data_IF_048951249011
#
_entry.id   IF_048951249011
#
_cell.length_a   1.000
_cell.length_b   1.000
_cell.length_c   1.000
_cell.angle_alpha   90.00
_cell.angle_beta   90.00
_cell.angle_gamma   90.00
#
_symmetry.space_group_name_H-M   'P 1'
#
loop_
_entity.id
_entity.type
_entity.pdbx_description
1 polymer ?
#
# COMPACT_ATOMS: atom_id res chain seq x y z
N UNK A 1 1.39 7.17 13.69
CA UNK A 1 0.12 7.03 14.00
C UNK A 1 -0.77 6.32 12.82
N UNK A 2 -1.03 7.15 12.07
CA UNK A 2 -2.04 7.14 10.54
C UNK A 2 -1.71 5.82 9.65
N UNK A 3 -0.28 6.01 9.68
CA UNK A 3 0.84 5.17 8.94
C UNK A 3 0.50 3.45 9.26
N UNK A 4 0.61 3.42 10.73
CA UNK A 4 0.63 2.21 11.08
C UNK A 4 -1.18 1.56 11.14
N UNK A 5 -1.74 2.31 11.11
CA UNK A 5 -3.23 2.14 11.29
C UNK A 5 -3.77 1.66 9.78
N UNK A 6 -3.04 2.34 8.89
CA UNK A 6 -3.03 2.11 7.64
C UNK A 6 -2.69 0.71 6.82
N UNK A 7 -1.43 0.31 7.44
CA UNK A 7 -1.07 -1.33 7.47
C UNK A 7 -1.72 -2.30 7.88
N UNK A 8 -2.28 -2.16 9.70
CA UNK A 8 -3.25 -2.43 10.14
C UNK A 8 -4.53 -3.28 9.66
N UNK A 9 -5.09 -1.97 8.84
CA UNK A 9 -6.06 -2.24 8.38
C UNK A 9 -5.92 -2.86 6.81
N UNK A 10 -5.12 -2.53 6.10
CA UNK A 10 -4.71 -3.13 4.71
C UNK A 10 -4.19 -4.98 4.94
N UNK A 11 -3.48 -5.09 6.53
CA UNK A 11 -3.56 -6.81 6.70
C UNK A 11 -5.23 -7.07 7.31
N UNK A 12 -6.01 -6.61 7.74
CA UNK A 12 -7.18 -6.60 7.81
C UNK A 12 -7.94 -7.15 6.36
N UNK A 13 -7.79 -6.20 5.52
CA UNK A 13 -8.32 -6.57 4.14
C UNK A 13 -8.00 -7.79 3.96
N UNK A 14 -6.48 -7.73 3.95
CA UNK A 14 -6.19 -9.28 3.08
C UNK A 14 -6.81 -10.89 3.82
N UNK A 15 -6.94 -10.39 4.98
CA UNK A 15 -7.12 -11.64 5.82
C UNK A 15 -8.59 -12.27 4.84
N UNK A 16 -9.38 -11.14 4.37
CA UNK A 16 -10.76 -11.77 3.94
C UNK A 16 -10.54 -12.69 2.57
N UNK A 17 -9.58 -12.92 2.02
CA UNK A 17 -9.08 -13.93 1.54
C UNK A 17 -7.97 -14.58 1.59
N UNK A 18 -7.13 -14.52 2.11
CA UNK A 18 -5.93 -15.04 3.51
C UNK A 18 -6.35 -15.40 4.71
N UNK A 19 -7.34 -16.15 5.40
CA UNK A 19 -7.73 -16.01 6.17
C UNK A 19 -6.55 -16.48 7.57
N UNK A 20 -5.68 -17.55 6.87
CA UNK A 20 -4.78 -18.35 7.95
C UNK A 20 -3.62 -17.20 7.97
N UNK A 21 -3.47 -16.87 9.08
CA UNK A 21 -2.11 -16.30 9.77
C UNK A 21 -0.73 -17.39 9.99
N UNK A 22 -0.01 -17.17 9.17
CA UNK A 22 1.26 -17.70 9.04
C UNK A 22 2.51 -17.12 9.96
N UNK A 23 2.34 -16.21 9.81
CA UNK A 23 3.81 -15.39 10.97
C UNK A 23 3.28 -13.97 11.10
N UNK A 24 3.48 -13.60 12.09
CA UNK A 24 3.12 -11.59 12.56
C UNK A 24 3.93 -11.82 13.27
N UNK A 25 5.38 -11.04 13.05
CA UNK A 25 5.81 -10.64 13.67
C UNK A 25 5.32 -9.19 14.47
N UNK A 26 4.90 -8.88 15.10
CA UNK A 26 3.95 -7.65 15.74
C UNK A 26 4.96 -6.96 16.90
N UNK A 27 5.19 -5.95 16.54
CA UNK A 27 6.47 -5.20 17.00
C UNK A 27 6.09 -4.54 17.91
N UNK A 28 4.78 -4.41 18.60
CA UNK A 28 4.22 -2.96 18.87
C UNK A 28 2.98 -3.09 19.47
N UNK A 29 2.92 -3.80 20.67
CA UNK A 29 1.97 -4.38 21.88
C UNK A 29 2.43 -4.70 23.11
N UNK A 30 2.80 -3.55 23.67
CA UNK A 30 2.94 -3.92 25.16
C UNK A 30 1.54 -3.25 25.63
N UNK A 31 0.85 -3.94 25.95
CA UNK A 31 0.04 -3.82 27.33
C UNK A 31 0.78 -2.59 28.88
N UNK A 32 0.34 -1.33 28.56
CA UNK A 32 0.56 -0.58 30.36
C UNK A 32 -0.81 0.07 30.47
N UNK A 33 -1.11 -1.31 31.33
CA UNK A 33 -2.52 -1.40 31.33
C UNK A 33 -3.48 -1.03 30.57
N UNK A 34 -4.42 0.07 30.58
CA UNK A 34 -5.49 -0.23 29.38
C UNK A 34 -4.77 0.83 28.21
N UNK A 35 -3.40 1.10 28.08
CA UNK A 35 -2.95 1.75 27.10
C UNK A 35 -2.26 1.15 26.15
N UNK A 36 -2.50 0.76 24.80
CA UNK A 36 -1.70 0.70 24.14
C UNK A 36 -0.36 1.56 23.89
N UNK A 37 1.17 1.20 24.44
CA UNK A 37 1.68 1.90 23.50
C UNK A 37 2.83 1.43 22.58
N UNK A 38 2.73 2.46 21.32
CA UNK A 38 3.79 1.87 20.41
C UNK A 38 5.21 2.16 20.56
N UNK A 39 6.00 1.60 20.16
CA UNK A 39 7.79 1.74 20.91
C UNK A 39 7.93 2.29 18.69
N UNK A 40 8.28 3.70 18.75
CA UNK A 40 9.03 4.45 17.88
C UNK A 40 9.71 3.61 16.85
N UNK A 41 9.64 2.60 15.37
CA UNK A 41 10.68 2.45 14.61
C UNK A 41 11.25 1.57 13.98
N UNK A 42 9.64 0.32 15.02
CA UNK A 42 9.72 -0.81 14.75
C UNK A 42 9.12 -1.76 13.52
N UNK A 43 9.86 -2.54 12.60
CA UNK A 43 9.61 -3.16 11.41
C UNK A 43 8.59 -4.57 11.78
N UNK A 44 7.35 -4.34 10.92
CA UNK A 44 6.16 -5.44 11.18
C UNK A 44 6.33 -6.49 10.10
N UNK A 45 5.88 -7.93 10.18
CA UNK A 45 5.56 -8.30 9.18
C UNK A 45 4.54 -9.55 9.17
N UNK A 46 3.63 -9.54 8.31
CA UNK A 46 2.37 -10.16 8.80
C UNK A 46 2.55 -11.06 7.01
N UNK A 47 2.65 -12.63 7.30
CA UNK A 47 2.29 -13.89 6.44
C UNK A 47 0.80 -14.42 6.85
N UNK A 48 0.58 -14.25 5.16
CA UNK A 48 -1.14 -14.58 5.64
C UNK A 48 -0.88 -15.76 4.38
N UNK A 49 -1.96 -16.83 4.44
CA UNK A 49 -2.38 -17.74 3.50
C UNK A 49 -3.69 -18.06 3.18
N UNK A 50 -4.23 -18.81 2.16
CA UNK A 50 -5.20 -18.74 1.73
C UNK A 50 -5.39 -20.38 2.03
N UNK A 51 -6.56 -20.91 1.95
CA UNK A 51 -7.10 -22.88 1.99
C UNK A 51 -6.19 -23.35 1.08
N UNK A 52 -5.72 -22.77 0.02
CA UNK A 52 -5.10 -23.13 -1.13
C UNK A 52 -3.25 -24.05 -0.74
N UNK A 53 -3.29 -22.95 0.14
CA UNK A 53 -1.20 -22.86 0.47
C UNK A 53 -1.03 -21.77 0.05
N UNK A 54 -1.39 -21.15 -0.64
CA UNK A 54 -0.67 -19.69 -1.89
C UNK A 54 -0.36 -18.74 -0.41
N UNK A 55 0.66 -18.36 -0.52
CA UNK A 55 1.14 -16.92 0.67
C UNK A 55 0.70 -15.87 0.03
N UNK A 56 0.75 -14.33 1.47
CA UNK A 56 1.04 -13.11 0.78
C UNK A 56 1.75 -12.80 1.67
N UNK A 57 2.73 -11.78 2.22
CA UNK A 57 3.15 -11.11 2.77
C UNK A 57 3.32 -9.46 2.90
N UNK A 58 2.51 -9.23 4.04
CA UNK A 58 2.38 -7.43 4.17
C UNK A 58 3.52 -7.38 5.14
N UNK A 59 4.18 -6.26 4.47
CA UNK A 59 5.30 -5.53 5.66
C UNK A 59 5.12 -4.18 5.71
N UNK A 60 5.54 -3.69 6.99
CA UNK A 60 5.60 -2.62 7.54
C UNK A 60 6.91 -1.81 7.68
N UNK A 61 7.21 -0.58 6.54
CA UNK A 61 8.63 -0.10 6.85
C UNK A 61 9.59 -0.77 6.21
N UNK A 62 9.57 -1.72 5.49
CA UNK A 62 10.71 -2.11 4.78
C UNK A 62 11.81 -1.43 4.23
N UNK A 63 12.72 -1.57 4.33
CA UNK A 63 14.04 -1.15 3.94
C UNK A 63 15.15 -1.77 3.18
N UNK A 64 14.67 -1.23 2.25
CA UNK A 64 15.72 -1.99 0.65
C UNK A 64 16.55 -1.15 0.62
N UNK A 65 18.05 -1.79 1.05
CA UNK A 65 19.20 -1.69 1.50
C UNK A 65 19.97 -1.94 0.11
N UNK A 66 21.14 -1.39 -0.70
CA UNK A 66 22.02 -1.63 -1.39
C UNK A 66 20.93 -1.21 -2.86
N UNK A 67 20.07 -0.57 -3.35
CA UNK A 67 19.73 -0.50 -4.35
C UNK A 67 20.49 0.17 -5.42
N UNK A 68 20.37 -0.12 -6.85
CA UNK A 68 21.08 0.35 -7.71
C UNK A 68 21.33 1.87 -7.73
N UNK A 69 20.32 2.68 -7.18
CA UNK A 69 20.35 3.68 -7.23
C UNK A 69 20.50 4.67 -5.80
N UNK A 70 18.90 4.55 -4.80
CA UNK A 70 19.20 5.29 -3.96
C UNK A 70 18.05 4.13 -2.67
N UNK A 71 18.76 3.93 -1.72
CA UNK A 71 18.09 3.05 -0.79
C UNK A 71 16.15 3.44 -0.36
N UNK A 72 15.23 2.68 -0.47
CA UNK A 72 13.90 3.09 -0.36
C UNK A 72 13.47 2.45 1.25
N UNK A 73 12.34 3.46 1.50
CA UNK A 73 11.65 2.75 2.54
C UNK A 73 9.93 2.86 2.56
N UNK A 74 9.55 2.22 2.29
CA UNK A 74 7.85 2.51 1.75
C UNK A 74 7.41 2.46 2.57
N UNK A 75 5.83 2.97 3.57
CA UNK A 75 5.17 2.59 4.62
C UNK A 75 4.79 1.04 4.50
N UNK A 76 4.51 1.11 4.01
CA UNK A 76 3.94 -0.92 3.77
C UNK A 76 3.63 -1.26 1.83
N UNK A 77 4.12 -2.39 2.03
CA UNK A 77 4.07 -3.40 1.10
C UNK A 77 3.64 -4.84 1.04
N UNK A 78 2.57 -5.06 -0.38
CA UNK A 78 2.05 -6.63 -0.30
C UNK A 78 2.90 -6.48 -1.31
N UNK A 79 3.76 -7.87 -0.73
CA UNK A 79 4.18 -8.89 -1.80
C UNK A 79 3.68 -10.02 -1.95
N UNK A 80 3.43 -10.44 -3.11
CA UNK A 80 2.83 -11.46 -4.04
C UNK A 80 3.91 -12.23 -4.23
N UNK A 81 3.62 -13.34 -5.25
CA UNK A 81 4.08 -14.38 -6.27
C UNK A 81 5.81 -14.66 -5.53
N UNK A 82 5.75 -14.82 -4.04
CA UNK A 82 6.66 -15.25 -3.65
C UNK A 82 8.13 -14.36 -4.02
N UNK A 83 7.77 -13.06 -3.76
CA UNK A 83 8.71 -12.07 -4.03
C UNK A 83 8.95 -11.07 -5.40
N UNK A 84 8.23 -11.52 -6.20
CA UNK A 84 8.56 -11.06 -7.81
C UNK A 84 7.85 -9.44 -8.04
N UNK A 85 6.51 -9.34 -6.76
CA UNK A 85 5.69 -8.55 -7.46
C UNK A 85 5.49 -7.85 -6.46
N UNK A 86 5.30 -6.34 -6.11
CA UNK A 86 5.01 -6.08 -4.96
C UNK A 86 3.65 -4.80 -5.27
N UNK A 87 2.70 -4.77 -4.41
CA UNK A 87 2.31 -3.35 -4.32
C UNK A 87 2.09 -2.50 -3.07
N UNK A 88 2.97 -1.18 -3.37
CA UNK A 88 3.30 0.02 -2.64
C UNK A 88 2.13 0.54 -1.93
N UNK A 89 1.94 0.27 -0.58
CA UNK A 89 1.17 1.61 -0.02
C UNK A 89 1.21 2.81 0.55
N UNK A 90 1.73 4.04 0.32
CA UNK A 90 2.67 5.03 1.03
C UNK A 90 1.30 5.29 1.82
N UNK A 91 1.46 5.91 2.87
CA UNK A 91 0.73 6.89 3.79
C UNK A 91 0.92 8.23 4.44
N UNK A 92 -0.11 9.06 3.89
CA UNK A 92 0.57 10.19 3.80
C UNK A 92 -0.79 11.26 4.81
N UNK A 93 -0.50 11.81 5.94
CA UNK A 93 -1.91 12.36 6.86
C UNK A 93 -1.60 13.81 6.54
N UNK A 94 -2.62 13.98 4.93
CA UNK A 94 -2.52 15.08 4.72
C UNK A 94 -3.26 15.39 3.09
N UNK A 95 -4.22 16.03 2.75
CA UNK A 95 -4.69 16.24 1.65
C UNK A 95 -5.16 17.69 0.84
N UNK A 96 -4.85 17.68 -0.20
CA UNK A 96 -5.05 19.21 -0.90
C UNK A 96 -6.55 19.42 -1.28
N UNK A 97 -6.87 20.66 -1.40
CA UNK A 97 -8.17 21.14 -1.09
C UNK A 97 -7.91 22.55 -0.93
N UNK A 98 -7.05 23.20 -1.02
CA UNK A 98 -7.48 24.39 -1.32
C UNK A 98 -7.95 24.95 -2.93
N UNK A 99 -8.28 26.04 -3.45
CA UNK A 99 -8.56 26.41 -4.70
C UNK A 99 -7.85 26.30 -5.80
N UNK A 100 -6.86 26.24 -5.38
CA UNK A 100 -5.73 25.76 -7.18
C UNK A 100 -5.82 24.20 -7.10
N UNK A 101 -6.24 23.54 -6.15
CA UNK A 101 -5.71 22.02 -5.85
C UNK A 101 -7.69 21.81 -6.83
N UNK A 102 -8.30 22.32 -6.07
CA UNK A 102 -9.71 21.76 -6.18
C UNK A 102 -9.97 22.59 -7.94
N UNK A 103 -9.68 23.39 -8.35
CA UNK A 103 -9.68 23.83 -9.86
C UNK A 103 -8.73 22.96 -10.88
N UNK A 104 -8.09 22.33 -10.11
CA UNK A 104 -6.87 20.99 -10.91
C UNK A 104 -7.62 20.07 -11.06
N UNK A 105 -8.32 19.48 -10.05
CA UNK A 105 -8.68 18.32 -9.74
C UNK A 105 -9.67 17.55 -9.36
N UNK A 106 -10.95 18.93 -9.05
CA UNK A 106 -12.15 19.27 -8.86
C UNK A 106 -12.75 18.50 -7.41
N UNK A 107 -11.87 17.64 -6.65
CA UNK A 107 -12.30 17.22 -5.79
C UNK A 107 -10.74 16.90 -4.85
N UNK A 108 -11.05 17.24 -3.67
CA UNK A 108 -9.85 16.88 -2.39
C UNK A 108 -9.14 15.46 -2.70
N UNK A 109 -7.62 15.26 -3.02
CA UNK A 109 -7.23 14.32 -2.75
C UNK A 109 -5.66 14.49 -2.61
N UNK A 110 -5.02 13.60 -2.71
CA UNK A 110 -3.52 13.63 -2.51
C UNK A 110 -2.44 14.32 -2.88
N UNK A 111 -1.43 15.22 -3.09
CA UNK A 111 -0.56 15.81 -3.63
C UNK A 111 0.50 15.07 -4.47
N UNK A 112 0.37 15.68 -5.58
CA UNK A 112 0.85 15.09 -6.88
C UNK A 112 2.18 14.95 -6.41
N UNK A 113 2.94 15.55 -5.49
CA UNK A 113 3.90 15.10 -5.08
C UNK A 113 4.57 13.54 -4.20
N UNK A 114 3.47 13.55 -3.52
CA UNK A 114 3.20 12.00 -3.08
C UNK A 114 2.91 11.22 -3.82
N UNK A 115 2.18 11.56 -5.22
CA UNK A 115 2.03 10.39 -6.06
C UNK A 115 3.27 10.41 -6.59
N UNK A 116 4.33 11.13 -7.11
CA UNK A 116 5.75 11.23 -7.96
C UNK A 116 6.52 10.39 -6.90
N UNK A 117 6.41 10.25 -5.44
CA UNK A 117 7.50 9.00 -4.24
C UNK A 117 6.87 8.18 -5.50
N UNK A 118 5.65 7.72 -5.50
CA UNK A 118 5.44 6.06 -6.03
C UNK A 118 5.94 5.90 -7.25
N UNK A 119 6.27 6.65 -8.20
CA UNK A 119 6.95 6.47 -9.62
C UNK A 119 8.13 6.14 -9.05
N UNK A 120 9.26 7.01 -7.88
CA UNK A 120 10.14 6.83 -7.68
C UNK A 120 10.98 5.69 -6.96
N UNK A 121 9.89 4.82 -6.17
CA UNK A 121 9.74 3.52 -5.80
C UNK A 121 9.22 2.42 -6.69
N UNK A 122 8.24 2.62 -7.95
CA UNK A 122 7.99 1.71 -8.78
C UNK A 122 9.36 1.61 -9.37
N UNK A 123 10.16 2.18 -9.84
CA UNK A 123 11.43 2.25 -10.73
C UNK A 123 12.90 1.69 -9.75
N UNK A 124 13.04 2.27 -8.21
CA UNK A 124 14.06 2.07 -7.76
C UNK A 124 13.78 0.49 -6.96
N UNK A 125 13.09 0.34 -6.58
CA UNK A 125 12.61 -0.96 -6.06
C UNK A 125 13.03 -2.17 -7.21
N UNK A 126 14.06 -3.01 -7.23
CA UNK A 126 14.87 -3.45 -8.08
C UNK A 126 15.35 -5.12 -7.41
N UNK A 127 15.14 -6.13 -7.89
CA UNK A 127 16.18 -7.23 -7.43
C UNK A 127 17.77 -7.11 -7.13
N UNK A 128 17.95 -7.22 -6.54
CA UNK A 128 19.83 -7.09 -6.26
C UNK A 128 20.60 -7.64 -6.73
N UNK A 129 20.56 -8.79 -7.61
CA UNK A 129 21.18 -9.28 -8.76
C UNK A 129 21.08 -8.60 -9.77
N UNK A 130 22.12 -8.12 -11.04
CA UNK A 130 21.55 -7.67 -12.27
C UNK A 130 21.27 -9.64 -12.88
N UNK A 131 20.30 -9.20 -14.09
CA UNK A 131 20.09 -8.23 -14.55
C UNK A 131 18.65 -7.56 -13.57
N UNK A 132 19.03 -6.93 -13.17
CA UNK A 132 17.84 -5.77 -12.60
C UNK A 132 16.13 -6.12 -12.69
N UNK A 133 15.91 -6.65 -12.22
CA UNK A 133 14.32 -7.41 -12.01
C UNK A 133 13.48 -6.12 -11.27
N UNK A 134 12.54 -5.49 -12.42
CA UNK A 134 12.03 -4.63 -10.72
C UNK A 134 11.01 -5.51 -10.24
N UNK A 135 10.61 -4.93 -8.85
CA UNK A 135 9.33 -5.76 -7.82
C UNK A 135 8.56 -5.07 -7.66
N UNK A 136 8.62 -3.89 -7.21
CA UNK A 136 7.80 -2.60 -7.27
C UNK A 136 6.62 -2.30 -8.86
N UNK A 137 5.58 -2.89 -8.66
CA UNK A 137 4.76 -2.52 -9.83
C UNK A 137 3.56 -2.02 -9.41
N UNK A 138 2.71 -2.22 -8.38
CA UNK A 138 1.98 -0.69 -8.49
C UNK A 138 2.54 -0.11 -7.15
N UNK A 139 1.14 1.20 -7.05
CA UNK A 139 1.88 2.11 -6.11
C UNK A 139 0.34 2.92 -5.57
N UNK A 140 0.14 2.87 -4.17
CA UNK A 140 -1.05 3.57 -4.17
C UNK A 140 -1.09 4.77 -2.64
N UNK A 141 -1.09 6.04 -2.86
CA UNK A 141 -1.05 6.86 -1.87
C UNK A 141 -2.73 6.62 -0.69
N UNK A 142 -2.38 6.29 0.38
CA UNK A 142 -3.58 6.58 1.43
C UNK A 142 -3.16 7.84 1.69
N UNK A 143 -4.55 8.03 1.94
CA UNK A 143 -4.65 9.48 2.38
C UNK A 143 -5.98 9.53 3.39
N UNK A 144 -6.05 10.54 4.45
CA UNK A 144 -7.35 11.21 5.17
C UNK A 144 -8.75 11.74 4.36
N UNK A 145 -8.83 11.26 3.16
CA UNK A 145 -10.03 11.69 2.51
C UNK A 145 -11.14 10.77 2.84
N UNK A 146 -12.27 11.00 2.42
CA UNK A 146 -13.64 10.81 2.88
C UNK A 146 -13.87 9.79 1.06
N UNK A 147 -14.57 8.75 1.24
CA UNK A 147 -15.07 7.97 -0.04
C UNK A 147 -16.31 8.41 -0.53
N UNK A 148 -15.93 9.53 -1.67
CA UNK A 148 -17.47 10.12 -1.80
C UNK A 148 -17.63 9.89 -3.63
N UNK A 149 -18.74 9.47 -3.93
CA UNK A 149 -18.81 8.82 -5.45
C UNK A 149 -18.29 9.36 -6.59
N UNK A 150 -18.05 11.14 -5.88
CA UNK A 150 -17.41 11.81 -7.42
C UNK A 150 -16.28 11.19 -7.34
N UNK A 151 -14.80 10.81 -6.06
CA UNK A 151 -13.57 10.49 -6.27
C UNK A 151 -13.20 9.81 -6.82
N UNK A 152 -14.04 8.51 -7.37
CA UNK A 152 -13.86 7.77 -8.38
C UNK A 152 -13.87 8.09 -9.45
N UNK A 153 -13.81 9.56 -9.87
CA UNK A 153 -13.87 9.95 -11.14
C UNK A 153 -12.56 11.65 -10.78
N UNK A 154 -11.89 11.11 -9.41
CA UNK A 154 -10.80 12.31 -9.42
C UNK A 154 -9.26 11.53 -10.17
N UNK A 155 -8.73 12.45 -10.77
CA UNK A 155 -7.67 11.97 -11.66
C UNK A 155 -6.49 10.97 -10.69
N UNK A 156 -6.49 10.97 -9.90
CA UNK A 156 -5.01 10.11 -9.05
C UNK A 156 -6.10 8.82 -8.68
N UNK A 157 -7.39 8.83 -8.48
CA UNK A 157 -8.50 7.55 -8.97
C UNK A 157 -7.84 6.54 -9.90
N UNK A 158 -8.32 7.44 -11.35
CA UNK A 158 -8.13 7.57 -12.65
C UNK A 158 -7.17 6.79 -13.21
N UNK A 159 -5.66 7.78 -12.60
CA UNK A 159 -4.42 6.98 -12.66
C UNK A 159 -4.07 5.52 -12.12
N UNK A 160 -4.68 5.09 -10.83
CA UNK A 160 -4.41 3.88 -10.41
C UNK A 160 -4.87 2.99 -11.24
N UNK A 161 -6.25 2.74 -11.70
CA UNK A 161 -7.03 2.58 -13.10
C UNK A 161 -5.81 2.26 -13.97
N UNK A 162 -5.17 3.13 -14.55
CA UNK A 162 -4.97 3.08 -15.66
C UNK A 162 -3.19 2.37 -15.87
N UNK A 163 -2.37 2.91 -15.07
CA UNK A 163 -1.19 3.15 -14.51
C UNK A 163 -0.94 1.92 -13.53
N UNK A 164 -1.71 1.62 -12.49
CA UNK A 164 -1.22 1.21 -11.12
C UNK A 164 -0.75 1.84 -9.98
N UNK A 165 -0.67 3.28 -10.44
CA UNK A 165 0.13 4.74 -9.53
C UNK A 165 -1.19 5.43 -9.43
N UNK A 166 -1.07 5.89 -7.89
CA UNK A 166 -2.51 6.66 -7.89
C UNK A 166 -3.01 7.26 -6.44
N UNK A 167 -4.26 7.48 -5.85
CA UNK A 167 -4.31 7.59 -4.80
C UNK A 167 -5.91 7.04 -4.36
N UNK A 168 -6.11 6.85 -3.05
CA UNK A 168 -7.09 6.48 -2.55
C UNK A 168 -7.26 7.07 -0.99
N UNK A 169 -8.44 7.08 -1.01
CA UNK A 169 -9.17 7.73 0.26
C UNK A 169 -9.09 6.63 1.28
N UNK A 170 -8.55 6.55 2.61
CA UNK A 170 -8.90 5.46 3.54
C UNK A 170 -8.57 5.99 4.81
N UNK A 171 -10.17 6.03 5.57
CA UNK A 171 -10.07 6.15 7.02
C UNK A 171 -11.29 5.39 7.79
N UNK A 172 -10.80 5.49 9.22
CA UNK A 172 -11.41 4.28 9.54
C UNK A 172 -13.30 4.08 9.62
N UNK A 173 -13.48 5.33 8.53
CA UNK A 173 -15.44 5.39 7.94
C UNK A 173 -15.07 4.83 7.14
N UNK A 174 -14.28 4.68 6.36
CA UNK A 174 -14.37 4.20 4.73
C UNK A 174 -13.04 3.75 3.93
N UNK A 175 -13.14 2.45 3.89
CA UNK A 175 -12.08 1.44 3.36
C UNK A 175 -12.29 0.95 1.87
N UNK A 176 -13.48 0.84 1.34
CA UNK A 176 -14.17 -0.14 0.45
C UNK A 176 -13.26 0.31 -0.94
N UNK A 177 -12.85 1.49 -1.56
CA UNK A 177 -12.22 2.15 -2.31
C UNK A 177 -10.75 1.10 -2.45
N UNK A 178 -10.19 1.28 -0.91
CA UNK A 178 -8.80 0.64 -0.69
C UNK A 178 -9.67 -0.90 -1.28
N UNK A 179 -10.24 -1.53 -0.69
CA UNK A 179 -10.21 -2.95 -0.38
C UNK A 179 -10.73 -3.39 -2.20
N UNK A 180 -11.39 -2.36 -2.70
CA UNK A 180 -11.42 -3.02 -4.29
C UNK A 180 -9.76 -2.80 -4.73
N UNK A 181 -9.24 -1.69 -4.81
CA UNK A 181 -7.95 -1.84 -5.46
C UNK A 181 -7.11 -2.82 -5.14
N UNK A 182 -6.79 -3.31 -3.60
CA UNK A 182 -6.20 -4.24 -3.46
C UNK A 182 -6.60 -5.88 -4.43
N UNK A 183 -8.07 -6.16 -4.08
CA UNK A 183 -8.38 -6.83 -4.78
C UNK A 183 -8.44 -7.20 -5.89
N UNK A 184 -8.28 -5.88 -6.49
CA UNK A 184 -8.08 -5.58 -8.31
C UNK A 184 -6.40 -6.33 -8.49
N UNK A 185 -5.55 -5.51 -8.05
CA UNK A 185 -4.44 -6.48 -7.87
C UNK A 185 -4.11 -7.23 -7.49
N UNK A 186 -4.67 -7.54 -6.88
CA UNK A 186 -4.80 -9.62 -6.44
C UNK A 186 -5.18 -10.53 -7.33
N UNK A 187 -6.21 -9.89 -8.39
CA UNK A 187 -7.06 -10.46 -9.40
C UNK A 187 -6.27 -10.79 -10.47
N UNK A 188 -5.90 -9.00 -10.94
CA UNK A 188 -4.75 -8.98 -12.26
C UNK A 188 -3.72 -9.83 -12.16
N UNK A 189 -3.68 -10.71 -11.73
CA UNK A 189 -2.55 -11.74 -11.11
C UNK A 189 -3.39 -13.21 -12.01
N UNK A 190 -4.60 -13.60 -11.61
CA UNK A 190 -5.21 -14.52 -12.26
C UNK A 190 -5.62 -14.57 -13.76
N UNK A 191 -5.31 -13.48 -14.60
CA UNK A 191 -5.30 -13.64 -15.82
C UNK A 191 -3.99 -13.74 -16.70
N UNK A 192 -3.13 -13.58 -15.72
CA UNK A 192 -1.57 -13.25 -16.55
C UNK A 192 -0.95 -14.90 -16.57
N UNK A 193 -1.86 -15.72 -16.54
CA UNK A 193 -1.46 -17.55 -17.30
C UNK A 193 -1.03 -17.90 -18.67
N UNK A 194 -2.11 -16.57 -19.24
CA UNK A 194 -2.13 -17.00 -21.05
C UNK A 194 -1.14 -15.92 -21.65
N UNK A 195 -0.18 -15.97 -21.93
CA UNK A 195 1.03 -16.11 -23.01
C UNK A 195 2.25 -16.47 -23.15
#
# INVERSE_FOLDING_TARGET
MYEYWVFLRITQILKTRFPTVIKNSDPLIKRAGSQLVMTAGSKSTVILADPSGRRIRCQYRRLFLGLPTTDQEPDAIIEVEDGTRFLIVDAKYRIGQDHSYLTRYGVAGPLADDVNVLHRYRDAIVSKEPPHVRLAHAGLIAFPGVEREKYRYHRFYMSWLSVGVGGIPMLPSGTALMEEAINDYLDKRLEGTAA
#
